data_IF_452001055482
#
_entry.id   IF_452001055482
#
_cell.length_a   1.000
_cell.length_b   1.000
_cell.length_c   1.000
_cell.angle_alpha   90.00
_cell.angle_beta   90.00
_cell.angle_gamma   90.00
#
_symmetry.space_group_name_H-M   'P 1'
#
loop_
_entity.id
_entity.type
_entity.pdbx_description
1 polymer ?
#
# COMPACT_ATOMS: atom_id res chain seq x y z
N UNK A 1 1.99 19.10 0.32
CA UNK A 1 1.29 20.01 -1.12
C UNK A 1 2.17 20.33 -1.69
N UNK A 2 3.15 20.73 -1.81
CA UNK A 2 4.75 20.98 -2.51
C UNK A 2 5.00 19.99 -3.16
N UNK A 3 4.97 18.60 -2.95
CA UNK A 3 5.17 17.59 -3.91
C UNK A 3 4.17 17.13 -5.18
N UNK A 4 2.88 17.55 -4.90
CA UNK A 4 2.07 17.26 -5.81
C UNK A 4 2.29 17.95 -6.98
N UNK A 5 1.97 17.32 -8.30
CA UNK A 5 2.17 17.90 -9.33
C UNK A 5 1.07 18.65 -10.22
N UNK A 6 2.09 19.70 -10.16
CA UNK A 6 1.61 20.78 -10.81
C UNK A 6 1.38 21.71 -10.02
N UNK A 7 1.87 21.83 -8.55
CA UNK A 7 1.89 23.00 -7.06
C UNK A 7 3.08 23.07 -6.86
N UNK A 8 3.97 24.33 -7.13
CA UNK A 8 4.98 24.62 -6.69
C UNK A 8 4.81 25.22 -4.89
N UNK A 9 6.16 25.37 -4.27
CA UNK A 9 5.78 26.06 -2.78
C UNK A 9 5.10 27.69 -2.72
N UNK A 10 4.99 28.01 -3.74
CA UNK A 10 3.62 29.41 -3.61
C UNK A 10 2.46 29.03 -3.60
N UNK A 11 2.16 27.90 -4.49
CA UNK A 11 0.57 27.36 -4.75
C UNK A 11 -0.12 27.09 -3.82
N UNK A 12 1.05 25.71 -3.25
CA UNK A 12 0.60 25.21 -1.71
C UNK A 12 0.76 26.20 -0.65
N UNK A 13 1.31 27.09 -0.35
CA UNK A 13 1.00 28.27 0.65
C UNK A 13 -0.46 29.05 0.25
N UNK A 14 -0.94 29.38 -0.93
CA UNK A 14 -1.67 29.77 -1.26
C UNK A 14 -3.39 29.11 -0.93
N UNK A 15 -3.10 27.64 -1.45
CA UNK A 15 -4.33 26.84 -1.24
C UNK A 15 -4.54 26.35 0.35
N UNK A 16 -3.73 27.01 1.36
CA UNK A 16 -3.41 26.60 2.87
C UNK A 16 -4.05 28.29 2.89
N UNK A 17 -3.47 28.98 2.79
CA UNK A 17 -4.19 30.36 2.97
C UNK A 17 -6.15 30.74 2.37
N UNK A 18 -6.10 30.12 1.58
CA UNK A 18 -7.53 30.48 1.19
C UNK A 18 -8.29 28.78 2.19
N UNK A 19 -7.97 28.23 2.21
CA UNK A 19 -8.87 27.68 3.24
C UNK A 19 -8.53 28.02 4.90
N UNK A 20 -7.86 28.71 5.00
CA UNK A 20 -7.88 29.28 7.07
C UNK A 20 -8.99 30.32 6.45
N UNK A 21 -8.94 31.07 5.23
CA UNK A 21 -10.22 32.20 5.06
C UNK A 21 -10.86 31.78 4.93
N UNK A 22 -11.20 31.16 4.28
CA UNK A 22 -12.90 30.57 3.20
C UNK A 22 -13.39 29.03 3.94
N UNK A 23 -12.73 28.73 4.51
CA UNK A 23 -12.94 27.07 5.57
C UNK A 23 -12.88 25.97 4.63
N UNK A 24 -13.16 25.08 4.65
CA UNK A 24 -12.92 23.63 4.30
C UNK A 24 -13.31 23.25 3.10
N UNK A 25 -12.22 23.44 1.53
CA UNK A 25 -13.07 22.79 0.52
C UNK A 25 -14.07 21.86 0.36
N UNK A 26 -15.51 22.21 -0.30
CA UNK A 26 -16.61 21.43 -0.45
C UNK A 26 -16.79 20.68 -1.97
N UNK A 27 -15.56 20.95 -2.78
CA UNK A 27 -15.55 20.75 -4.03
C UNK A 27 -14.60 20.96 -4.63
N UNK A 28 -13.88 20.03 -5.69
CA UNK A 28 -12.92 20.22 -6.68
C UNK A 28 -13.03 21.78 -7.45
N UNK A 29 -13.87 22.27 -7.93
CA UNK A 29 -14.11 23.27 -8.50
C UNK A 29 -14.14 24.85 -7.48
N UNK A 30 -13.86 24.46 -6.56
CA UNK A 30 -13.08 25.70 -5.91
C UNK A 30 -11.64 25.71 -5.75
N UNK A 31 -11.20 25.00 -5.74
CA UNK A 31 -9.34 25.24 -6.24
C UNK A 31 -9.58 26.06 -7.14
N UNK A 32 -10.40 26.54 -8.26
CA UNK A 32 -10.33 27.21 -9.24
C UNK A 32 -10.22 28.80 -8.56
N UNK A 33 -10.89 29.02 -7.66
CA UNK A 33 -10.85 30.63 -7.24
C UNK A 33 -9.37 30.82 -6.14
N UNK A 34 -8.51 29.80 -5.89
CA UNK A 34 -7.18 30.01 -4.60
C UNK A 34 -6.45 31.05 -6.12
N UNK A 35 -5.86 31.97 -5.39
CA UNK A 35 -5.35 32.87 -6.00
C UNK A 35 -3.99 32.40 -6.53
N UNK A 36 -3.71 32.38 -8.10
CA UNK A 36 -2.88 32.15 -8.65
C UNK A 36 -2.44 30.98 -9.79
N UNK A 37 -3.98 29.94 -9.06
CA UNK A 37 -3.92 28.31 -9.61
C UNK A 37 -4.80 28.48 -10.96
N UNK A 38 -4.13 28.27 -12.09
CA UNK A 38 -4.15 28.81 -13.11
C UNK A 38 -5.07 27.07 -13.98
N UNK A 39 -5.61 27.09 -15.13
CA UNK A 39 -6.29 26.16 -15.75
C UNK A 39 -4.93 24.92 -16.12
N UNK A 40 -4.12 25.29 -16.32
CA UNK A 40 -3.28 24.14 -16.44
C UNK A 40 -2.89 23.40 -14.69
N UNK A 41 -2.73 24.39 -14.25
CA UNK A 41 -1.98 23.94 -13.17
C UNK A 41 -3.15 23.13 -12.49
N UNK A 42 -4.61 23.74 -12.63
CA UNK A 42 -5.54 23.16 -11.66
C UNK A 42 -5.32 21.49 -12.68
N UNK A 43 -5.24 21.25 -13.32
CA UNK A 43 -5.44 19.89 -14.66
C UNK A 43 -4.31 19.16 -14.45
N UNK A 44 -3.14 19.52 -13.64
CA UNK A 44 -2.22 18.71 -13.17
C UNK A 44 -2.01 18.31 -11.78
N UNK A 45 -3.13 19.16 -10.77
CA UNK A 45 -3.33 18.83 -9.39
C UNK A 45 -4.27 17.98 -9.07
N UNK A 46 -5.30 18.84 -9.97
CA UNK A 46 -6.80 17.73 -9.38
C UNK A 46 -7.28 16.40 -8.82
N UNK A 47 -6.66 15.71 -10.16
CA UNK A 47 -6.57 14.05 -9.68
C UNK A 47 -5.89 13.85 -8.24
N UNK A 48 -4.98 14.19 -7.98
CA UNK A 48 -4.52 14.09 -6.79
C UNK A 48 -4.41 14.73 -5.75
N UNK A 49 -5.95 15.92 -5.44
CA UNK A 49 -6.41 16.68 -4.61
C UNK A 49 -7.38 15.85 -4.12
N UNK A 50 -7.94 14.97 -2.83
CA UNK A 50 -8.73 15.01 -2.56
C UNK A 50 -9.34 15.48 -1.39
N UNK A 51 -11.03 15.64 -1.78
CA UNK A 51 -12.15 16.58 -0.77
C UNK A 51 -12.85 15.51 0.01
N UNK A 52 -12.64 14.92 0.94
CA UNK A 52 -13.47 14.31 2.32
C UNK A 52 -14.62 15.02 2.04
N UNK A 53 -15.75 14.01 2.42
CA UNK A 53 -17.36 14.53 2.17
C UNK A 53 -17.72 15.32 1.20
N UNK A 54 -17.15 15.86 0.20
CA UNK A 54 -17.09 16.67 -0.88
C UNK A 54 -18.66 16.59 -1.46
N UNK A 55 -19.53 17.27 -1.76
CA UNK A 55 -20.49 17.64 -2.37
C UNK A 55 -20.99 16.63 -3.84
N UNK A 56 -19.53 16.17 -4.86
CA UNK A 56 -19.39 15.26 -5.74
C UNK A 56 -18.35 14.43 -5.29
N UNK A 57 -19.10 12.94 -5.19
CA UNK A 57 -18.52 11.73 -4.23
C UNK A 57 -17.09 11.23 -5.16
N UNK A 58 -17.09 12.05 -6.18
CA UNK A 58 -15.98 11.95 -6.82
C UNK A 58 -14.58 12.50 -6.90
N UNK A 59 -15.25 13.53 -5.83
CA UNK A 59 -14.03 14.50 -5.39
C UNK A 59 -13.15 13.80 -4.44
N UNK A 60 -13.33 12.61 -4.13
CA UNK A 60 -12.76 11.99 -2.65
C UNK A 60 -12.05 11.02 -3.33
N UNK A 61 -12.06 10.92 -4.81
CA UNK A 61 -11.48 9.59 -5.87
C UNK A 61 -10.35 9.84 -6.33
N UNK A 62 -9.89 9.21 -7.10
CA UNK A 62 -8.32 9.76 -7.93
C UNK A 62 -9.15 10.25 -9.06
N UNK A 63 -10.53 9.81 -9.51
CA UNK A 63 -11.07 10.32 -10.86
C UNK A 63 -11.07 11.85 -11.59
N UNK A 64 -10.15 11.92 -12.55
CA UNK A 64 -10.09 13.41 -12.98
C UNK A 64 -11.06 13.92 -13.48
N UNK A 65 -11.32 14.83 -12.86
CA UNK A 65 -12.55 16.08 -12.88
C UNK A 65 -12.97 16.12 -14.63
N UNK A 66 -11.79 15.68 -15.73
CA UNK A 66 -12.06 15.29 -16.88
C UNK A 66 -12.95 14.12 -17.32
N UNK A 67 -12.92 13.31 -16.58
CA UNK A 67 -13.48 11.74 -16.64
C UNK A 67 -14.91 11.94 -16.10
N UNK A 68 -15.22 13.22 -15.54
CA UNK A 68 -16.65 13.71 -14.79
C UNK A 68 -17.97 13.26 -15.62
N UNK A 69 -17.95 13.54 -16.53
CA UNK A 69 -19.49 13.27 -17.38
C UNK A 69 -19.74 11.85 -17.93
N UNK A 70 -17.83 11.09 -18.01
CA UNK A 70 -18.43 9.93 -17.98
C UNK A 70 -18.92 8.84 -17.46
N UNK A 71 -18.39 9.16 -16.12
CA UNK A 71 -18.96 8.18 -15.05
C UNK A 71 -20.21 8.90 -14.50
N UNK A 72 -20.45 9.99 -14.76
CA UNK A 72 -22.23 10.43 -14.94
C UNK A 72 -23.18 9.88 -15.84
N UNK A 73 -22.62 9.52 -17.07
CA UNK A 73 -23.35 8.55 -18.30
C UNK A 73 -23.06 7.03 -17.98
N UNK A 74 -22.02 6.50 -16.82
CA UNK A 74 -22.29 4.95 -16.57
C UNK A 74 -23.27 5.05 -15.43
N UNK A 75 -23.45 6.24 -14.83
CA UNK A 75 -24.58 5.88 -13.66
C UNK A 75 -26.05 6.20 -14.47
N UNK A 76 -25.82 7.21 -15.50
CA UNK A 76 -27.41 7.20 -16.02
C UNK A 76 -27.57 5.89 -16.78
N UNK A 77 -26.52 5.49 -17.53
CA UNK A 77 -26.97 4.36 -18.36
C UNK A 77 -27.67 2.79 -17.08
N UNK A 78 -26.82 2.62 -15.84
CA UNK A 78 -27.26 2.00 -14.91
C UNK A 78 -28.10 2.35 -14.14
N UNK A 79 -29.10 3.06 -14.61
CA UNK A 79 -30.02 3.76 -13.53
C UNK A 79 -30.09 4.32 -12.32
N UNK A 80 -29.19 4.72 -11.67
CA UNK A 80 -28.68 5.17 -10.41
C UNK A 80 -27.75 6.41 -10.45
N UNK A 81 -27.89 6.89 -9.40
CA UNK A 81 -26.89 7.94 -8.96
C UNK A 81 -25.33 7.83 -8.78
N UNK A 82 -24.61 8.42 -9.35
CA UNK A 82 -22.83 8.14 -8.73
C UNK A 82 -22.52 7.98 -8.00
N UNK A 83 -23.51 8.35 -6.41
CA UNK A 83 -23.38 7.84 -5.23
C UNK A 83 -23.26 6.63 -4.73
N UNK A 84 -24.65 5.78 -4.98
CA UNK A 84 -25.26 4.58 -5.98
C UNK A 84 -24.07 3.63 -6.22
N UNK A 85 -23.52 3.96 -7.99
CA UNK A 85 -22.46 3.20 -8.47
C UNK A 85 -21.24 3.33 -7.57
N UNK A 86 -20.92 3.56 -6.88
CA UNK A 86 -19.71 3.88 -6.24
C UNK A 86 -19.65 2.79 -4.64
N UNK A 87 -21.07 2.81 -4.33
CA UNK A 87 -21.13 1.80 -3.37
C UNK A 87 -21.67 0.54 -3.81
N UNK A 88 -22.33 0.56 -5.14
CA UNK A 88 -22.56 -1.23 -4.89
C UNK A 88 -21.63 -1.67 -6.06
N UNK A 89 -21.01 -2.57 -5.77
CA UNK A 89 -19.99 -3.34 -6.55
C UNK A 89 -20.63 -4.44 -7.42
N UNK A 90 -21.99 -4.66 -7.51
CA UNK A 90 -22.30 -5.37 -8.43
C UNK A 90 -22.58 -4.73 -9.63
N UNK A 91 -23.07 -3.54 -9.54
CA UNK A 91 -23.81 -2.71 -10.65
C UNK A 91 -22.47 -2.38 -11.29
N UNK A 92 -21.40 -1.86 -10.51
CA UNK A 92 -19.98 -1.82 -11.24
C UNK A 92 -19.80 -2.85 -12.04
N UNK A 93 -19.99 -3.91 -12.03
CA UNK A 93 -19.27 -5.08 -13.01
C UNK A 93 -20.63 -5.27 -13.83
N UNK A 94 -21.48 -4.95 -13.92
CA UNK A 94 -22.99 -4.59 -15.16
C UNK A 94 -22.27 -4.15 -16.46
N UNK A 95 -21.27 -2.54 -15.54
CA UNK A 95 -21.08 -1.95 -16.82
C UNK A 95 -20.09 -2.20 -18.30
N UNK A 96 -20.42 -2.05 -19.16
CA UNK A 96 -19.64 -2.17 -20.45
C UNK A 96 -19.12 -1.02 -20.71
N UNK A 97 -17.71 -0.99 -20.33
CA UNK A 97 -16.88 0.01 -19.97
C UNK A 97 -16.41 0.34 -21.89
N UNK A 98 -16.50 -1.11 -22.54
CA UNK A 98 -16.23 -0.46 -24.09
C UNK A 98 -17.21 0.82 -24.66
N UNK A 99 -18.11 0.30 -24.28
CA UNK A 99 -19.41 1.46 -24.87
C UNK A 99 -18.98 2.99 -24.50
N UNK A 100 -18.25 3.37 -23.88
CA UNK A 100 -17.55 4.63 -23.24
C UNK A 100 -16.44 4.86 -23.83
N UNK A 101 -15.26 4.06 -24.64
CA UNK A 101 -14.66 4.72 -25.44
C UNK A 101 -14.91 5.66 -25.93
N UNK A 102 -13.95 7.06 -25.95
CA UNK A 102 -13.94 7.89 -27.01
C UNK A 102 -12.41 8.19 -27.87
N UNK A 103 -12.35 9.26 -28.58
CA UNK A 103 -11.25 9.71 -29.08
C UNK A 103 -10.29 9.97 -28.15
N UNK A 104 -10.73 10.33 -26.95
CA UNK A 104 -9.40 10.92 -25.88
C UNK A 104 -9.03 9.79 -24.92
N UNK A 105 -10.39 8.91 -24.79
CA UNK A 105 -10.84 8.37 -23.48
C UNK A 105 -10.34 7.05 -23.83
N UNK A 106 -9.52 5.95 -23.99
CA UNK A 106 -9.13 4.76 -24.20
C UNK A 106 -9.59 3.89 -23.17
N UNK A 107 -9.72 2.46 -23.28
CA UNK A 107 -9.87 1.43 -22.10
C UNK A 107 -9.25 1.50 -20.78
N UNK A 108 -7.58 1.80 -20.86
CA UNK A 108 -7.01 1.79 -20.00
C UNK A 108 -7.59 2.64 -18.72
N UNK A 109 -7.93 4.19 -19.11
CA UNK A 109 -8.44 4.91 -18.43
C UNK A 109 -9.76 4.22 -18.15
N UNK A 110 -10.39 3.59 -18.83
CA UNK A 110 -12.12 3.88 -18.40
C UNK A 110 -11.77 2.52 -16.82
N UNK A 111 -10.83 1.46 -17.36
CA UNK A 111 -10.87 0.52 -16.02
C UNK A 111 -9.66 0.87 -15.33
N UNK A 112 -9.30 2.26 -15.07
CA UNK A 112 -8.64 2.80 -13.77
C UNK A 112 -9.59 3.28 -13.19
N UNK A 113 -10.36 4.40 -13.78
CA UNK A 113 -11.75 4.44 -13.50
C UNK A 113 -12.80 3.77 -12.69
N UNK A 114 -13.09 2.56 -13.38
CA UNK A 114 -13.48 1.29 -12.54
C UNK A 114 -12.71 0.97 -11.49
N UNK A 115 -11.61 0.96 -11.06
CA UNK A 115 -10.73 0.43 -10.39
C UNK A 115 -10.87 1.29 -8.92
N UNK A 116 -10.86 2.64 -9.57
CA UNK A 116 -11.00 3.79 -8.58
C UNK A 116 -12.39 4.03 -7.88
N UNK A 117 -13.17 3.86 -8.95
CA UNK A 117 -15.03 3.50 -8.49
C UNK A 117 -15.20 2.50 -7.41
N UNK A 118 -14.63 1.31 -7.51
CA UNK A 118 -14.37 0.19 -6.31
C UNK A 118 -14.00 0.28 -5.12
N UNK A 119 -12.75 1.25 -5.44
CA UNK A 119 -12.12 1.40 -3.58
C UNK A 119 -11.65 3.23 -4.00
N UNK A 120 -12.68 4.11 -3.83
CA UNK A 120 -12.40 5.06 -3.81
C UNK A 120 -11.07 5.88 -3.30
N UNK A 121 -10.02 6.44 -3.56
CA UNK A 121 -8.50 6.98 -2.57
C UNK A 121 -7.92 5.78 -1.62
N UNK A 122 -8.23 4.44 -2.17
CA UNK A 122 -7.19 3.35 -2.04
C UNK A 122 -6.00 4.27 -1.71
N UNK A 123 -5.34 3.25 -0.08
CA UNK A 123 -3.53 3.63 -0.17
C UNK A 123 -3.07 2.61 -1.31
N UNK A 124 -2.41 3.34 -1.90
CA UNK A 124 -1.45 2.42 -3.06
C UNK A 124 -0.39 1.87 -1.91
N UNK A 125 -0.41 2.19 -0.87
CA UNK A 125 1.06 1.51 0.20
C UNK A 125 0.24 0.08 0.71
N UNK A 126 1.05 -1.04 0.26
CA UNK A 126 1.20 -2.33 0.35
C UNK A 126 0.26 -2.18 2.24
N UNK A 127 -0.33 -2.93 2.82
CA UNK A 127 -1.13 -3.22 3.96
C UNK A 127 0.32 -3.31 4.47
N UNK A 128 0.79 -2.70 5.52
CA UNK A 128 1.71 -3.24 6.22
C UNK A 128 1.31 -4.58 7.01
N UNK A 129 1.75 -5.61 6.31
CA UNK A 129 1.90 -6.80 7.14
C UNK A 129 2.36 -6.27 8.84
N UNK A 130 1.70 -6.78 9.40
CA UNK A 130 1.82 -6.50 10.90
C UNK A 130 2.73 -7.86 11.53
N UNK A 131 3.97 -7.98 11.00
CA UNK A 131 4.84 -8.55 12.18
C UNK A 131 4.62 -8.87 12.89
N UNK A 132 4.64 -9.45 13.40
CA UNK A 132 4.38 -9.97 15.55
C UNK A 132 5.05 -10.64 15.43
N UNK A 133 6.01 -11.00 16.67
CA UNK A 133 6.51 -11.72 17.29
C UNK A 133 5.62 -13.22 18.05
N UNK A 134 5.85 -14.28 17.96
CA UNK A 134 5.18 -15.09 18.55
C UNK A 134 4.95 -14.78 20.49
N UNK A 135 3.61 -14.39 20.72
CA UNK A 135 3.02 -14.04 21.97
C UNK A 135 3.71 -15.05 23.05
N UNK A 136 3.85 -16.05 22.75
CA UNK A 136 3.56 -17.06 23.75
C UNK A 136 5.57 -17.51 24.10
N UNK A 137 6.67 -16.58 23.41
CA UNK A 137 8.00 -17.23 23.66
C UNK A 137 8.86 -15.86 24.14
N UNK A 138 9.10 -15.52 25.14
CA UNK A 138 10.29 -14.12 25.25
C UNK A 138 11.40 -14.36 25.71
N UNK A 139 11.25 -16.36 25.91
CA UNK A 139 13.09 -16.48 27.09
C UNK A 139 13.55 -17.54 26.24
N UNK A 140 14.52 -18.08 26.30
CA UNK A 140 15.15 -19.20 25.52
C UNK A 140 14.33 -20.67 26.22
N UNK A 141 13.83 -20.67 27.60
CA UNK A 141 13.71 -21.54 27.71
C UNK A 141 12.55 -21.94 27.51
N UNK A 142 11.55 -21.12 27.02
CA UNK A 142 10.32 -21.20 26.19
C UNK A 142 10.28 -21.48 24.42
N UNK A 143 11.47 -21.65 24.24
CA UNK A 143 11.81 -22.43 23.01
C UNK A 143 12.03 -24.13 23.03
N UNK A 144 11.28 -24.67 22.02
CA UNK A 144 11.36 -26.56 21.84
C UNK A 144 11.79 -26.96 20.61
N UNK A 145 12.54 -27.47 20.59
CA UNK A 145 12.97 -27.95 19.13
C UNK A 145 11.83 -28.30 18.34
N UNK A 146 11.68 -28.33 16.94
CA UNK A 146 10.82 -27.99 16.14
C UNK A 146 9.85 -27.55 15.97
N UNK A 147 9.95 -25.75 16.77
CA UNK A 147 8.70 -24.56 16.90
C UNK A 147 9.15 -24.05 15.96
N UNK A 148 8.30 -23.19 14.94
CA UNK A 148 8.23 -22.88 13.80
C UNK A 148 7.61 -21.43 14.11
N UNK A 149 8.72 -20.43 14.36
CA UNK A 149 8.33 -18.93 14.66
C UNK A 149 8.97 -17.51 13.96
N UNK A 150 8.33 -16.97 13.94
CA UNK A 150 8.18 -15.86 12.89
C UNK A 150 9.86 -14.79 13.67
N UNK A 151 10.48 -14.64 12.70
CA UNK A 151 11.58 -13.88 12.86
C UNK A 151 12.06 -12.86 12.17
N UNK A 152 13.24 -11.74 12.58
CA UNK A 152 13.66 -10.82 12.14
C UNK A 152 15.05 -11.43 11.27
N UNK A 153 15.24 -11.22 10.31
CA UNK A 153 16.79 -11.15 9.84
C UNK A 153 17.75 -9.82 10.28
N UNK A 154 18.79 -10.19 11.87
CA UNK A 154 19.49 -8.85 11.97
C UNK A 154 20.41 -8.89 11.35
N UNK A 155 21.33 -10.12 10.40
CA UNK A 155 22.41 -10.07 10.38
C UNK A 155 22.49 -11.04 9.50
N UNK A 156 23.88 -10.57 8.07
CA UNK A 156 23.91 -11.57 6.98
C UNK A 156 25.29 -11.82 6.94
N UNK A 157 26.35 -12.92 7.29
CA UNK A 157 27.52 -13.48 7.21
C UNK A 157 27.82 -14.43 5.97
N UNK A 158 29.01 -14.84 5.55
CA UNK A 158 29.30 -15.70 4.73
C UNK A 158 28.73 -17.15 4.95
N UNK A 159 28.21 -17.68 6.04
CA UNK A 159 28.26 -19.14 6.53
C UNK A 159 26.75 -19.01 7.27
N UNK A 160 25.87 -18.32 6.74
CA UNK A 160 24.47 -17.94 7.63
C UNK A 160 23.49 -16.86 7.45
N UNK A 161 22.70 -16.64 7.93
CA UNK A 161 22.24 -15.03 8.58
C UNK A 161 21.96 -15.75 10.30
N UNK A 162 22.03 -14.71 10.93
CA UNK A 162 21.32 -14.28 12.27
C UNK A 162 19.73 -13.79 12.37
N UNK A 163 18.99 -14.62 12.86
CA UNK A 163 17.40 -14.35 12.88
C UNK A 163 17.03 -13.87 14.51
N UNK A 164 16.18 -13.07 14.61
CA UNK A 164 15.96 -12.46 16.09
C UNK A 164 14.23 -12.84 15.60
N UNK A 165 14.30 -13.98 16.74
CA UNK A 165 13.13 -14.42 17.00
C UNK A 165 12.17 -14.14 18.21
N UNK A 166 12.55 -12.81 18.84
CA UNK A 166 12.10 -12.54 20.22
C UNK A 166 12.54 -12.61 21.49
N UNK A 167 13.28 -13.66 21.47
CA UNK A 167 14.28 -13.78 22.27
C UNK A 167 15.09 -12.93 22.54
N UNK A 168 16.19 -13.10 23.57
CA UNK A 168 17.13 -12.21 23.79
C UNK A 168 18.28 -12.50 23.29
N UNK A 169 18.39 -13.38 22.36
CA UNK A 169 19.69 -14.22 21.97
C UNK A 169 19.12 -14.28 20.08
N UNK A 170 20.08 -14.33 19.15
CA UNK A 170 19.59 -14.53 17.97
C UNK A 170 20.59 -15.95 18.05
N UNK A 171 19.25 -16.71 16.77
CA UNK A 171 19.48 -17.53 16.33
C UNK A 171 20.37 -17.70 14.88
N UNK A 172 20.94 -18.61 14.60
CA UNK A 172 21.90 -18.56 13.33
C UNK A 172 21.14 -19.61 12.30
N UNK A 173 20.82 -19.67 11.25
CA UNK A 173 20.32 -20.27 9.97
C UNK A 173 21.70 -20.60 9.50
N UNK A 174 22.37 -21.80 9.79
CA UNK A 174 23.06 -22.01 8.81
C UNK A 174 22.76 -21.85 7.17
N UNK A 175 24.02 -21.81 6.40
CA UNK A 175 23.77 -21.29 4.93
C UNK A 175 23.37 -22.90 4.01
N UNK A 176 23.45 -23.79 4.65
CA UNK A 176 22.86 -25.42 4.56
C UNK A 176 21.46 -25.39 4.78
N UNK A 177 21.08 -24.43 5.56
CA UNK A 177 19.73 -24.59 6.29
C UNK A 177 18.78 -22.95 5.85
N UNK A 178 18.96 -22.55 5.06
CA UNK A 178 18.64 -21.18 4.47
C UNK A 178 17.52 -21.51 3.33
N UNK A 179 17.48 -22.77 2.21
CA UNK A 179 16.89 -23.23 1.39
C UNK A 179 17.20 -24.35 0.96
N UNK A 180 16.29 -25.24 0.52
CA UNK A 180 16.21 -26.92 0.02
C UNK A 180 17.27 -26.68 -1.33
N UNK A 181 17.59 -25.90 -2.14
CA UNK A 181 18.52 -25.55 -3.02
C UNK A 181 20.18 -25.08 -2.76
N UNK A 182 21.07 -25.69 -3.29
CA UNK A 182 22.47 -24.93 -3.21
C UNK A 182 22.61 -23.72 -2.78
N UNK A 183 22.82 -22.90 -1.96
CA UNK A 183 23.31 -21.76 -1.73
C UNK A 183 24.57 -21.57 -1.93
N UNK A 184 24.85 -20.60 -2.87
CA UNK A 184 26.41 -20.11 -2.74
C UNK A 184 26.38 -19.02 -2.10
N UNK A 185 25.59 -18.19 -1.79
CA UNK A 185 25.83 -16.63 -1.03
C UNK A 185 24.57 -16.39 -0.15
N UNK A 186 24.54 -16.38 1.17
CA UNK A 186 23.05 -16.13 1.81
C UNK A 186 22.40 -14.82 2.02
N UNK A 187 22.75 -13.61 1.21
CA UNK A 187 22.43 -12.55 0.64
C UNK A 187 21.63 -12.66 -0.91
N UNK A 188 21.70 -13.55 -1.09
CA UNK A 188 20.91 -13.90 -2.55
C UNK A 188 19.64 -14.42 -2.10
N UNK A 189 19.58 -14.59 -0.90
CA UNK A 189 18.17 -15.63 -0.40
C UNK A 189 17.57 -14.99 0.86
N UNK A 190 18.13 -14.32 1.71
CA UNK A 190 17.54 -13.10 2.69
C UNK A 190 18.38 -11.85 2.56
N UNK A 191 17.53 -11.00 2.94
CA UNK A 191 18.10 -9.69 3.05
C UNK A 191 18.15 -8.87 4.49
N UNK A 192 18.59 -7.90 5.02
CA UNK A 192 18.72 -7.46 6.32
C UNK A 192 17.04 -6.67 6.35
N UNK A 193 16.86 -6.98 7.98
CA UNK A 193 15.54 -7.00 8.06
C UNK A 193 14.32 -7.51 7.13
N UNK A 194 14.57 -8.52 6.84
CA UNK A 194 13.66 -9.33 6.12
C UNK A 194 13.27 -10.31 7.19
N UNK A 195 11.57 -10.16 7.36
CA UNK A 195 10.52 -11.05 7.97
C UNK A 195 10.92 -12.55 7.40
N UNK A 196 11.12 -13.55 8.45
CA UNK A 196 11.22 -14.93 8.12
C UNK A 196 10.47 -15.53 8.21
N UNK A 197 9.98 -16.60 8.27
CA UNK A 197 9.71 -17.68 9.39
C UNK A 197 10.93 -18.77 9.50
N UNK A 198 11.00 -19.54 10.69
CA UNK A 198 12.46 -20.39 10.84
C UNK A 198 12.06 -20.85 12.01
N UNK A 199 12.42 -22.36 11.61
CA UNK A 199 12.15 -23.60 12.81
C UNK A 199 13.47 -23.82 13.78
N UNK A 200 13.41 -23.86 15.00
CA UNK A 200 14.05 -24.37 15.87
C UNK A 200 14.64 -25.68 15.51
N UNK A 201 15.94 -25.83 15.25
CA UNK A 201 16.41 -27.07 15.60
C UNK A 201 17.15 -27.72 16.60
N UNK A 202 17.69 -26.78 17.45
CA UNK A 202 18.63 -27.25 18.65
C UNK A 202 18.62 -25.78 19.42
N UNK A 203 18.42 -26.36 20.86
CA UNK A 203 19.05 -25.04 21.67
C UNK A 203 20.02 -25.51 22.62
N UNK A 204 21.08 -24.82 23.05
CA UNK A 204 21.88 -25.06 23.53
C UNK A 204 22.31 -23.82 24.76
N UNK A 205 21.78 -24.59 26.02
CA UNK A 205 21.55 -23.63 27.03
C UNK A 205 22.73 -23.49 27.56
N UNK A 206 23.48 -24.38 27.02
CA UNK A 206 25.10 -24.02 27.99
C UNK A 206 25.71 -22.66 27.38
N UNK A 207 25.71 -23.33 25.84
CA UNK A 207 26.38 -21.81 25.05
C UNK A 207 25.50 -20.38 24.72
N UNK A 208 24.00 -20.27 25.49
CA UNK A 208 23.25 -19.50 24.68
C UNK A 208 23.36 -19.40 23.61
N UNK A 209 23.53 -20.45 22.63
CA UNK A 209 22.80 -20.81 20.73
C UNK A 209 21.48 -20.90 20.38
N UNK A 210 21.08 -20.94 19.73
CA UNK A 210 19.98 -21.68 19.28
C UNK A 210 20.47 -21.39 17.48
N UNK A 211 20.35 -22.79 17.15
CA UNK A 211 20.44 -23.34 15.66
C UNK A 211 18.72 -23.33 15.23
N UNK A 212 18.93 -22.51 13.96
CA UNK A 212 17.74 -22.53 13.37
C UNK A 212 17.22 -22.55 11.97
N UNK A 213 16.59 -23.52 11.07
CA UNK A 213 16.10 -23.49 9.83
C UNK A 213 15.03 -22.78 8.79
N UNK A 214 15.23 -22.61 7.92
CA UNK A 214 14.57 -21.74 6.67
C UNK A 214 13.92 -22.99 5.75
N UNK A 215 14.45 -24.13 6.22
CA UNK A 215 14.31 -25.12 5.14
C UNK A 215 12.96 -25.94 5.71
N UNK A 216 12.20 -26.27 4.51
CA UNK A 216 10.51 -27.30 4.96
C UNK A 216 9.63 -25.74 5.31
N UNK A 217 9.76 -24.75 5.65
CA UNK A 217 9.38 -24.21 6.50
C UNK A 217 8.51 -22.77 5.28
N UNK A 218 7.04 -22.23 5.13
CA UNK A 218 7.03 -21.71 4.22
C UNK A 218 6.92 -19.91 4.64
N UNK A 219 8.08 -19.69 3.51
CA UNK A 219 8.18 -18.10 3.94
C UNK A 219 6.80 -17.22 3.57
#
# INVERSE_FOLDING_TARGET
LTYVSGLGPSLAKNIVDYRRENGAFTSRSQLKKVPRLGPAAFQQCAGFLRIRGAKNPLDGSAVHPESYGIVEQMARDAQCSVAELIADKERQKTIDIKKYVTTDVGLPTLSDIMKELEKPGRDPREQIEEFSFSKDVHTMDDLAEGMVLPGIVTNITKFGCFVDIGVHNDGLVHISHLSDRFVSNPADIVHLHQHVMVKVIEVDYRRNRISLSMKGVQQ
#
